data_IF_058193586092
#
_entry.id   IF_058193586092
#
_cell.length_a   1.000
_cell.length_b   1.000
_cell.length_c   1.000
_cell.angle_alpha   90.00
_cell.angle_beta   90.00
_cell.angle_gamma   90.00
#
_symmetry.space_group_name_H-M   'P 1'
#
loop_
_entity.id
_entity.type
_entity.pdbx_description
1 polymer ?
#
# COMPACT_ATOMS: atom_id res chain seq x y z
N UNK A 1 -29.03 -76.93 -47.52
CA UNK A 1 -28.80 -75.64 -48.29
C UNK A 1 -27.74 -74.64 -47.49
N UNK A 2 -27.13 -74.32 -46.75
CA UNK A 2 -26.59 -73.72 -46.05
C UNK A 2 -25.90 -72.60 -46.70
N UNK A 3 -25.56 -71.21 -46.87
CA UNK A 3 -25.06 -70.38 -47.65
C UNK A 3 -24.08 -69.57 -45.98
N UNK A 4 -22.83 -69.25 -46.00
CA UNK A 4 -21.86 -68.82 -45.32
C UNK A 4 -22.39 -67.12 -45.45
N UNK A 5 -22.53 -66.69 -43.94
CA UNK A 5 -21.97 -65.45 -43.60
C UNK A 5 -20.83 -64.65 -43.48
N UNK A 6 -20.23 -63.80 -44.47
CA UNK A 6 -19.24 -63.09 -44.38
C UNK A 6 -18.72 -62.57 -42.94
N UNK A 7 -17.70 -63.00 -42.36
CA UNK A 7 -16.73 -62.37 -41.70
C UNK A 7 -16.41 -61.12 -41.94
N UNK A 8 -16.71 -60.04 -42.29
CA UNK A 8 -16.26 -58.02 -42.47
C UNK A 8 -16.67 -57.31 -41.71
N UNK A 9 -17.15 -57.25 -40.69
CA UNK A 9 -16.94 -55.90 -39.89
C UNK A 9 -17.03 -55.90 -38.50
N UNK A 10 -15.63 -56.23 -37.92
CA UNK A 10 -15.54 -56.15 -36.63
C UNK A 10 -14.05 -55.62 -36.75
N UNK A 11 -13.32 -54.45 -37.79
CA UNK A 11 -12.20 -53.55 -37.52
C UNK A 11 -12.11 -52.67 -37.79
N UNK A 12 -13.21 -51.37 -38.05
CA UNK A 12 -13.11 -50.17 -37.53
C UNK A 12 -13.87 -49.84 -36.63
N UNK A 13 -14.10 -50.30 -35.40
CA UNK A 13 -14.82 -49.60 -34.53
C UNK A 13 -13.47 -49.06 -32.94
N UNK A 14 -12.11 -49.18 -33.31
CA UNK A 14 -10.81 -49.21 -32.49
C UNK A 14 -10.54 -47.97 -32.93
N UNK A 15 -10.64 -46.72 -34.05
CA UNK A 15 -10.13 -46.10 -33.84
C UNK A 15 -10.21 -44.49 -33.74
N UNK A 16 -11.45 -44.23 -33.28
CA UNK A 16 -11.95 -43.20 -33.10
C UNK A 16 -11.88 -42.73 -31.60
N UNK A 17 -11.46 -43.43 -30.23
CA UNK A 17 -11.72 -43.15 -28.84
C UNK A 17 -9.79 -42.50 -28.20
N UNK A 18 -9.55 -42.10 -29.06
CA UNK A 18 -7.69 -41.96 -28.99
C UNK A 18 -7.62 -40.81 -29.14
N UNK A 19 -8.82 -39.99 -29.38
CA UNK A 19 -8.25 -38.14 -29.91
C UNK A 19 -8.76 -37.27 -28.90
N UNK A 20 -9.74 -37.80 -28.00
CA UNK A 20 -10.38 -37.08 -27.00
C UNK A 20 -9.99 -36.34 -26.28
N UNK A 21 -8.71 -36.54 -25.41
CA UNK A 21 -7.94 -36.66 -24.46
C UNK A 21 -7.21 -36.24 -24.09
N UNK A 22 -6.58 -35.00 -25.03
CA UNK A 22 -5.47 -33.98 -24.64
C UNK A 22 -5.91 -32.31 -24.88
N UNK A 23 -7.02 -32.33 -24.54
CA UNK A 23 -7.29 -30.98 -24.58
C UNK A 23 -7.99 -29.88 -23.20
N UNK A 24 -7.53 -31.23 -22.30
CA UNK A 24 -8.08 -30.78 -20.75
C UNK A 24 -6.80 -30.09 -20.06
N UNK A 25 -6.00 -29.20 -20.10
CA UNK A 25 -4.87 -28.62 -19.92
C UNK A 25 -4.40 -27.41 -20.09
N UNK A 26 -4.96 -26.51 -21.22
CA UNK A 26 -4.86 -25.49 -21.28
C UNK A 26 -5.62 -24.52 -20.14
N UNK A 27 -5.23 -24.77 -18.84
CA UNK A 27 -5.60 -23.96 -17.37
C UNK A 27 -5.36 -22.20 -18.37
N UNK A 28 -6.28 -21.62 -18.26
CA UNK A 28 -5.81 -20.11 -19.11
C UNK A 28 -5.12 -19.96 -17.77
N UNK A 29 -3.39 -19.36 -18.39
CA UNK A 29 -2.44 -18.87 -17.85
C UNK A 29 -3.47 -17.10 -17.45
N UNK A 30 -3.22 -17.00 -16.37
CA UNK A 30 -4.56 -15.59 -16.59
C UNK A 30 -3.17 -15.09 -16.50
N UNK A 31 -3.12 -13.80 -17.72
CA UNK A 31 -1.80 -12.72 -18.02
C UNK A 31 -1.67 -11.95 -16.51
N UNK A 32 -0.23 -12.03 -15.78
CA UNK A 32 -0.25 -11.28 -14.57
C UNK A 32 -0.25 -9.91 -14.96
N UNK A 33 -1.05 -9.66 -13.87
CA UNK A 33 -1.07 -7.24 -13.93
C UNK A 33 0.38 -6.79 -14.83
N UNK A 34 1.72 -7.24 -14.65
CA UNK A 34 2.81 -7.14 -15.37
C UNK A 34 2.83 -7.16 -16.55
N UNK A 35 2.18 -8.18 -17.69
CA UNK A 35 2.21 -7.93 -18.81
C UNK A 35 0.92 -7.18 -19.28
N UNK A 36 -0.03 -7.23 -18.49
CA UNK A 36 -1.23 -5.75 -18.91
C UNK A 36 -0.31 -4.50 -18.82
N UNK A 37 0.11 -3.98 -17.38
CA UNK A 37 1.01 -3.02 -17.39
C UNK A 37 1.80 -2.72 -18.42
N UNK A 38 2.80 -3.34 -18.89
CA UNK A 38 3.91 -3.86 -20.13
C UNK A 38 3.07 -3.62 -21.40
N UNK A 39 2.08 -4.13 -21.82
CA UNK A 39 0.99 -4.10 -22.83
C UNK A 39 0.75 -2.58 -23.04
N UNK A 40 -0.15 -2.05 -21.42
CA UNK A 40 -0.47 -0.98 -21.42
C UNK A 40 0.64 0.67 -21.80
N UNK A 41 1.59 0.30 -21.71
CA UNK A 41 2.36 1.01 -21.52
C UNK A 41 2.43 2.58 -19.90
N UNK A 42 1.88 1.86 -19.59
CA UNK A 42 1.35 2.26 -18.47
C UNK A 42 0.94 1.88 -16.72
N UNK A 43 1.59 2.10 -15.84
CA UNK A 43 1.47 1.61 -14.41
C UNK A 43 0.46 2.20 -13.74
N UNK A 44 -0.71 2.24 -13.13
CA UNK A 44 -1.52 2.78 -12.66
C UNK A 44 -1.34 2.77 -10.57
N UNK A 45 -1.13 3.68 -9.91
CA UNK A 45 -0.25 3.60 -8.80
C UNK A 45 -1.22 4.81 -7.98
N UNK A 46 -1.52 3.58 -7.00
CA UNK A 46 -2.19 4.53 -5.55
C UNK A 46 -1.61 4.86 -4.85
N UNK A 47 -1.70 6.36 -4.38
CA UNK A 47 -1.22 7.42 -3.44
C UNK A 47 -1.98 7.74 -3.22
N UNK A 48 -1.97 7.92 -1.57
CA UNK A 48 -2.76 8.99 -0.85
C UNK A 48 -1.88 10.57 -1.46
N UNK A 49 -2.41 11.50 -1.78
CA UNK A 49 -2.06 12.74 -2.09
C UNK A 49 -2.00 14.23 -0.90
N UNK A 50 -2.67 13.51 -0.09
CA UNK A 50 -2.44 14.31 1.33
C UNK A 50 -1.63 14.34 2.13
N UNK A 51 -0.67 13.07 2.20
CA UNK A 51 0.25 12.36 2.79
C UNK A 51 1.85 12.81 3.54
N UNK A 52 2.03 14.10 4.07
CA UNK A 52 3.23 14.78 3.56
C UNK A 52 4.46 13.68 4.44
N UNK A 53 5.07 13.92 4.14
CA UNK A 53 6.09 14.21 3.17
C UNK A 53 6.08 12.77 1.81
N UNK A 54 5.73 11.74 2.18
CA UNK A 54 4.96 10.69 0.70
C UNK A 54 4.16 11.43 -0.28
N UNK A 55 3.01 12.23 -0.26
CA UNK A 55 2.56 12.44 -1.27
C UNK A 55 1.87 13.64 -0.59
N UNK A 56 2.01 15.19 -1.42
CA UNK A 56 1.30 16.30 -1.40
C UNK A 56 1.42 17.56 -2.26
N UNK A 57 -0.12 18.11 -2.17
CA UNK A 57 -0.27 19.28 -3.06
C UNK A 57 0.84 20.17 -2.94
N UNK A 58 1.56 20.41 -4.10
CA UNK A 58 2.88 21.55 -3.72
C UNK A 58 1.99 23.06 -3.73
N UNK A 59 2.95 24.37 -3.67
CA UNK A 59 2.25 25.37 -3.92
C UNK A 59 1.95 26.02 -5.62
N UNK A 60 2.59 24.90 -6.48
CA UNK A 60 2.42 24.58 -7.75
C UNK A 60 1.38 23.76 -8.50
N UNK A 61 0.41 23.40 -7.76
CA UNK A 61 -0.64 22.99 -7.66
C UNK A 61 -0.29 21.22 -8.02
N UNK A 62 0.89 20.90 -8.17
CA UNK A 62 1.74 19.76 -8.94
C UNK A 62 1.54 18.64 -7.28
N UNK A 63 1.64 17.27 -7.81
CA UNK A 63 1.44 15.94 -6.18
C UNK A 63 2.93 16.06 -6.10
N UNK A 64 4.07 16.15 -5.20
CA UNK A 64 5.40 16.13 -4.83
C UNK A 64 5.36 15.23 -3.79
N UNK A 65 6.71 14.25 -3.75
CA UNK A 65 6.81 13.74 -2.60
C UNK A 65 7.15 12.13 -2.73
N UNK A 66 7.60 11.75 -1.88
CA UNK A 66 8.78 10.22 -1.81
C UNK A 66 8.03 9.37 -2.49
N UNK A 67 6.45 9.40 -2.47
CA UNK A 67 6.02 8.05 -3.27
C UNK A 67 5.90 8.41 -4.74
N UNK A 68 5.52 10.24 -4.80
CA UNK A 68 5.28 10.64 -6.34
C UNK A 68 7.02 10.33 -7.06
N UNK A 69 7.93 10.16 -6.41
CA UNK A 69 9.50 9.84 -7.14
C UNK A 69 9.67 8.55 -7.38
N UNK A 70 9.30 7.72 -6.05
CA UNK A 70 8.85 6.64 -5.82
C UNK A 70 8.55 5.54 -7.72
N UNK A 71 7.13 5.84 -7.27
CA UNK A 71 6.32 6.06 -8.74
C UNK A 71 6.90 6.28 -9.61
N UNK A 72 7.35 6.83 -10.26
CA UNK A 72 8.34 7.47 -11.50
C UNK A 72 9.70 6.38 -11.60
N UNK A 73 10.29 6.35 -10.41
CA UNK A 73 11.35 5.03 -10.50
C UNK A 73 11.33 4.05 -10.91
N UNK A 74 9.97 3.17 -10.42
CA UNK A 74 9.29 2.09 -10.59
C UNK A 74 8.83 2.12 -12.08
N UNK A 75 8.19 2.88 -12.43
CA UNK A 75 7.94 3.25 -13.71
C UNK A 75 8.32 2.93 -15.22
N UNK A 76 9.57 3.85 -14.84
CA UNK A 76 11.07 4.20 -15.77
C UNK A 76 12.14 2.66 -15.62
N UNK A 77 12.05 1.79 -14.57
CA UNK A 77 12.83 0.56 -14.66
C UNK A 77 11.64 -0.77 -15.08
N UNK A 78 10.18 -0.70 -15.15
CA UNK A 78 10.01 -1.28 -15.78
C UNK A 78 9.46 -1.04 -17.31
N UNK A 79 9.76 0.19 -17.39
CA UNK A 79 9.85 0.75 -19.38
C UNK A 79 8.52 1.44 -19.82
N UNK A 80 7.50 1.64 -18.69
CA UNK A 80 6.57 2.24 -18.65
C UNK A 80 6.25 3.51 -18.36
N UNK A 81 5.01 4.35 -18.29
CA UNK A 81 4.73 5.36 -17.93
C UNK A 81 3.65 5.34 -16.84
N UNK A 82 4.24 5.86 -15.34
CA UNK A 82 3.51 6.42 -13.96
C UNK A 82 2.01 7.13 -14.43
N UNK A 83 0.96 6.34 -14.03
CA UNK A 83 -0.08 7.30 -13.76
C UNK A 83 -1.08 7.33 -11.79
N UNK A 84 -0.64 8.47 -11.55
CA UNK A 84 -1.00 8.55 -10.12
C UNK A 84 -2.42 8.49 -10.21
N UNK A 85 -3.17 7.95 -8.90
CA UNK A 85 -3.94 7.61 -8.50
C UNK A 85 -4.58 7.40 -7.51
N UNK A 86 -5.69 8.94 -6.89
CA UNK A 86 -5.59 9.31 -5.42
C UNK A 86 -6.51 7.83 -4.99
N UNK A 87 -5.99 7.96 -3.80
CA UNK A 87 -6.59 6.96 -2.91
C UNK A 87 -7.02 7.55 -1.30
N UNK A 88 -7.65 6.59 -0.39
CA UNK A 88 -8.35 7.00 0.47
C UNK A 88 -7.64 5.73 1.42
N UNK A 89 -7.77 5.75 2.82
CA UNK A 89 -7.85 4.83 3.74
C UNK A 89 -8.72 3.72 3.68
N UNK A 90 -10.14 3.73 3.10
CA UNK A 90 -11.04 2.95 2.88
C UNK A 90 -11.16 2.66 1.78
N UNK A 91 -10.64 3.04 0.35
CA UNK A 91 -10.98 2.66 -0.78
C UNK A 91 -9.61 2.46 -1.59
N UNK A 92 -8.40 2.30 -0.73
CA UNK A 92 -7.23 1.65 -1.62
C UNK A 92 -7.22 0.13 -1.76
N UNK A 93 -7.60 -0.38 -0.73
CA UNK A 93 -7.78 -2.09 -0.89
C UNK A 93 -8.82 -2.62 -2.02
N UNK A 94 -10.02 -2.31 -2.12
CA UNK A 94 -10.98 -2.17 -3.28
C UNK A 94 -10.32 -2.06 -4.56
N UNK A 95 -9.77 -0.57 -4.26
CA UNK A 95 -9.22 -0.47 -6.03
C UNK A 95 -8.67 -1.12 -6.50
N UNK A 96 -7.15 -1.87 -5.55
CA UNK A 96 -6.24 -2.56 -6.09
C UNK A 96 -7.15 -4.14 -6.60
N UNK A 97 -7.67 -4.37 -5.43
CA UNK A 97 -8.15 -5.86 -5.85
C UNK A 97 -9.51 -5.93 -6.95
N UNK A 98 -10.16 -4.52 -7.67
CA UNK A 98 -10.82 -4.32 -8.31
C UNK A 98 -10.07 -4.10 -9.48
N UNK A 99 -8.45 -4.14 -9.62
CA UNK A 99 -7.61 -3.55 -11.24
C UNK A 99 -7.79 -1.79 -11.02
N UNK A 100 -8.31 -1.43 -10.52
CA UNK A 100 -8.32 0.55 -11.00
C UNK A 100 -7.35 0.99 -10.55
N UNK A 101 -6.40 0.21 -9.32
CA UNK A 101 -4.77 0.72 -9.79
C UNK A 101 -4.06 -0.45 -10.12
N UNK A 102 -2.60 -1.00 -10.17
CA UNK A 102 -1.89 -2.12 -10.35
C UNK A 102 -0.85 -2.10 -9.32
N UNK A 103 -0.84 -1.20 -8.36
CA UNK A 103 -0.07 -1.17 -7.51
C UNK A 103 -0.34 -0.03 -6.19
N UNK A 104 -0.30 -0.25 -4.80
CA UNK A 104 -0.38 0.62 -4.01
C UNK A 104 0.69 1.30 -3.26
N UNK A 105 1.14 2.19 -3.00
CA UNK A 105 2.63 2.66 -2.29
C UNK A 105 1.82 3.20 -0.63
N UNK A 106 2.79 3.41 0.26
CA UNK A 106 2.98 3.79 1.85
C UNK A 106 2.11 2.64 2.21
N UNK A 107 1.47 1.13 2.08
CA UNK A 107 0.59 0.43 2.72
C UNK A 107 1.66 -0.62 3.70
N UNK A 108 0.97 -0.72 5.02
CA UNK A 108 1.89 -1.41 6.36
C UNK A 108 0.52 -2.38 6.19
N UNK A 109 1.84 -3.36 6.58
CA UNK A 109 1.35 -5.04 6.54
C UNK A 109 0.43 -5.12 7.87
N UNK A 110 -0.82 -6.13 7.83
CA UNK A 110 -1.67 -6.30 8.53
C UNK A 110 -2.09 -8.23 8.06
N UNK A 111 -2.37 -8.66 8.82
CA UNK A 111 -2.42 -9.92 8.58
C UNK A 111 -3.62 -10.63 7.82
N UNK A 112 -4.98 -9.05 8.41
CA UNK A 112 -6.03 -9.34 7.65
C UNK A 112 -5.82 -8.76 5.78
N UNK A 113 -4.98 -7.59 5.62
CA UNK A 113 -4.61 -6.76 4.15
C UNK A 113 -3.98 -8.28 3.77
N UNK A 114 -2.78 -9.03 3.95
CA UNK A 114 -2.61 -10.36 3.65
C UNK A 114 -3.39 -11.45 2.93
N UNK A 115 -4.86 -11.02 3.27
CA UNK A 115 -5.60 -12.19 2.63
C UNK A 115 -6.13 -11.90 1.72
N UNK A 116 -6.35 -10.20 1.05
CA UNK A 116 -6.33 -10.41 -0.06
C UNK A 116 -5.82 -9.79 -0.84
N UNK A 117 -3.89 -9.09 -0.68
CA UNK A 117 -3.26 -8.21 -1.10
C UNK A 117 -1.77 -9.19 -1.26
N UNK A 118 -0.62 -8.99 -1.77
CA UNK A 118 0.35 -9.43 -1.37
C UNK A 118 1.07 -8.33 -1.32
N UNK A 119 2.58 -8.26 -0.02
CA UNK A 119 3.37 -7.54 -0.02
C UNK A 119 4.67 -7.58 -0.48
N UNK A 120 5.06 -5.96 -1.23
CA UNK A 120 6.80 -6.06 -1.14
C UNK A 120 7.26 -6.15 -0.03
N UNK A 121 8.59 -6.31 0.16
CA UNK A 121 9.62 -5.84 0.75
C UNK A 121 9.60 -4.44 1.11
N UNK A 122 9.73 -4.01 2.68
CA UNK A 122 9.70 -2.53 2.36
C UNK A 122 10.74 -1.71 2.12
N UNK A 123 10.03 -0.15 1.37
CA UNK A 123 10.97 0.62 0.87
C UNK A 123 11.31 1.48 1.58
N UNK A 124 10.27 2.18 2.99
CA UNK A 124 10.50 3.22 3.72
C UNK A 124 10.65 2.46 5.21
N UNK A 125 11.40 3.23 5.74
CA UNK A 125 10.75 2.94 7.21
C UNK A 125 9.74 4.12 7.59
N UNK A 126 8.99 3.49 8.73
CA UNK A 126 8.16 4.27 9.10
C UNK A 126 7.49 3.68 10.71
N UNK A 127 6.81 4.70 11.33
CA UNK A 127 6.00 3.85 12.71
C UNK A 127 4.86 4.84 12.87
N UNK A 128 3.94 4.16 13.62
CA UNK A 128 2.75 4.78 13.84
C UNK A 128 2.92 5.53 15.15
N UNK A 129 2.91 6.81 15.25
CA UNK A 129 2.75 7.64 17.15
C UNK A 129 1.45 8.25 17.25
N UNK A 130 1.13 7.80 18.68
CA UNK A 130 0.35 9.10 19.08
C UNK A 130 0.84 10.45 19.27
N UNK A 131 0.46 12.21 18.65
CA UNK A 131 0.90 12.91 18.27
C UNK A 131 0.16 13.75 19.29
N UNK A 132 0.40 14.95 20.18
CA UNK A 132 -0.23 15.99 20.78
C UNK A 132 0.87 16.99 21.25
N UNK A 133 -0.27 18.28 21.62
CA UNK A 133 0.47 19.38 21.94
C UNK A 133 1.98 18.80 22.92
N UNK A 134 2.77 20.03 23.31
CA UNK A 134 3.55 19.69 24.25
C UNK A 134 3.26 19.36 25.67
N UNK A 135 2.48 20.78 25.90
CA UNK A 135 1.78 20.83 27.31
C UNK A 135 0.96 19.61 27.64
N UNK A 136 0.57 18.38 27.17
CA UNK A 136 -0.52 17.77 26.86
C UNK A 136 0.14 16.54 27.59
N UNK A 137 0.24 16.05 28.94
CA UNK A 137 0.65 14.85 29.07
C UNK A 137 -0.21 13.45 29.32
N UNK A 138 0.25 12.39 28.63
CA UNK A 138 0.15 11.41 28.09
C UNK A 138 1.02 10.23 27.81
N UNK A 139 1.40 9.59 28.12
CA UNK A 139 2.66 8.35 27.91
C UNK A 139 2.29 7.39 27.61
N UNK A 140 0.78 6.68 27.43
CA UNK A 140 0.42 5.58 26.85
C UNK A 140 -1.18 5.56 26.78
N UNK A 141 -1.72 4.17 26.28
CA UNK A 141 -3.19 4.06 26.09
C UNK A 141 -3.93 4.95 26.97
N UNK A 142 -3.77 4.19 28.56
CA UNK A 142 -4.47 4.31 29.48
C UNK A 142 -4.60 6.33 29.45
N UNK A 143 -4.21 6.69 29.30
CA UNK A 143 -4.13 8.47 29.05
C UNK A 143 -4.55 9.02 27.80
N UNK A 144 -5.46 7.98 26.95
CA UNK A 144 -6.34 8.43 26.16
C UNK A 144 -7.76 8.80 26.58
N UNK A 145 -7.92 8.43 27.61
CA UNK A 145 -9.47 8.64 28.48
C UNK A 145 -9.75 10.07 28.17
N UNK A 146 -10.81 9.95 28.10
CA UNK A 146 -11.85 11.38 27.64
C UNK A 146 -10.78 12.34 27.13
N UNK A 147 -9.91 12.35 26.49
CA UNK A 147 -9.31 12.70 24.75
C UNK A 147 -9.38 12.51 23.48
N UNK A 148 -9.57 14.13 23.08
CA UNK A 148 -10.36 13.95 21.59
C UNK A 148 -9.18 13.58 20.74
N UNK A 149 -9.20 12.50 19.66
CA UNK A 149 -8.32 11.65 18.93
C UNK A 149 -8.54 11.93 17.41
N UNK A 150 -7.42 12.46 16.58
CA UNK A 150 -7.94 12.85 15.12
C UNK A 150 -7.98 11.28 14.49
N UNK A 151 -7.68 10.67 13.84
CA UNK A 151 -7.39 9.87 12.76
C UNK A 151 -7.92 9.57 11.45
N UNK A 152 -7.27 8.64 10.12
CA UNK A 152 -7.89 8.51 9.00
C UNK A 152 -7.91 7.39 9.27
N UNK A 153 -9.42 7.60 8.25
CA UNK A 153 -10.51 5.98 8.75
C UNK A 153 -9.97 5.31 7.93
N UNK A 154 -10.17 3.82 7.97
CA UNK A 154 -9.15 2.89 7.40
C UNK A 154 -7.84 2.72 7.22
N UNK A 155 -7.05 3.63 7.84
CA UNK A 155 -5.57 2.99 7.95
C UNK A 155 -5.41 2.70 9.25
N UNK A 156 -3.77 1.95 8.82
CA UNK A 156 -3.30 1.14 10.66
C UNK A 156 -3.70 2.16 11.82
N UNK A 157 -3.28 3.56 11.55
CA UNK A 157 -3.79 4.08 12.63
C UNK A 157 -4.84 4.36 13.48
N UNK A 158 -5.68 3.73 12.45
CA UNK A 158 -7.28 3.95 13.22
C UNK A 158 -7.39 2.33 13.89
N UNK A 159 -6.81 1.37 13.05
CA UNK A 159 -6.81 0.14 13.64
C UNK A 159 -6.25 0.21 15.20
N UNK A 160 -4.73 0.61 14.79
CA UNK A 160 -3.94 0.45 16.20
C UNK A 160 -4.58 1.29 17.50
N UNK A 161 -4.96 2.36 16.88
CA UNK A 161 -5.32 3.37 18.71
C UNK A 161 -6.66 2.10 18.65
N UNK A 162 -7.30 2.00 17.58
CA UNK A 162 -9.00 1.88 18.40
C UNK A 162 -8.69 0.60 18.99
N UNK A 163 -7.60 -0.07 19.05
CA UNK A 163 -7.68 -1.46 19.43
C UNK A 163 -6.81 -1.17 21.38
N UNK A 164 -6.08 -0.43 21.07
CA UNK A 164 -5.72 0.13 22.78
C UNK A 164 -6.57 1.33 23.10
N UNK A 165 -7.55 1.88 22.64
CA UNK A 165 -7.97 3.31 23.44
C UNK A 165 -9.01 2.54 24.32
N UNK A 166 -8.90 3.25 25.80
CA UNK A 166 -9.82 2.83 27.13
C UNK A 166 -11.14 3.21 26.46
N UNK A 167 -12.14 2.56 27.22
CA UNK A 167 -13.23 3.37 27.55
C UNK A 167 -13.30 5.03 27.70
N UNK A 168 -14.03 5.98 27.10
CA UNK A 168 -14.05 6.86 27.34
C UNK A 168 -12.98 8.33 25.98
N UNK A 169 -12.49 7.27 25.60
CA UNK A 169 -11.59 7.90 24.27
C UNK A 169 -12.31 7.84 23.18
N UNK A 170 -12.66 9.89 22.41
CA UNK A 170 -13.20 10.24 21.25
C UNK A 170 -12.48 9.79 20.14
N UNK A 171 -12.75 8.97 19.62
CA UNK A 171 -12.16 8.63 18.24
C UNK A 171 -12.78 9.21 17.02
N UNK A 172 -11.97 10.47 16.78
CA UNK A 172 -12.53 11.17 15.40
C UNK A 172 -11.72 10.39 14.39
N UNK A 173 -12.85 10.16 13.43
CA UNK A 173 -12.01 9.51 11.98
C UNK A 173 -12.45 10.15 10.57
N UNK A 174 -11.16 10.38 10.22
CA UNK A 174 -11.60 12.07 8.93
C UNK A 174 -11.70 11.12 8.08
N UNK A 175 -11.91 11.73 6.45
CA UNK A 175 -11.40 10.70 5.41
C UNK A 175 -10.66 10.80 5.11
N UNK A 176 -9.34 11.41 5.32
CA UNK A 176 -8.05 12.20 4.36
C UNK A 176 -7.30 12.78 5.73
N UNK A 177 -5.85 12.87 5.57
CA UNK A 177 -4.98 13.12 6.38
C UNK A 177 -5.12 14.82 6.26
N UNK A 178 -5.53 15.62 5.72
CA UNK A 178 -5.57 17.04 5.75
C UNK A 178 -6.77 17.36 6.78
N UNK A 179 -7.92 16.46 6.75
CA UNK A 179 -8.58 16.56 7.84
C UNK A 179 -8.40 16.17 9.88
N UNK A 180 -7.60 14.77 9.45
CA UNK A 180 -6.52 14.85 10.51
C UNK A 180 -5.50 16.02 11.01
N UNK A 181 -4.62 16.16 10.03
CA UNK A 181 -4.23 17.47 10.18
C UNK A 181 -4.61 18.82 10.81
N UNK A 182 -5.70 19.23 10.31
CA UNK A 182 -6.61 20.37 10.82
C UNK A 182 -7.28 20.32 12.21
N UNK A 183 -8.10 19.46 11.88
CA UNK A 183 -8.54 19.18 13.33
C UNK A 183 -7.77 19.22 14.71
N UNK A 184 -6.34 18.80 14.29
CA UNK A 184 -5.30 18.45 15.43
C UNK A 184 -4.59 20.21 15.37
N UNK A 185 -4.58 20.94 14.80
CA UNK A 185 -4.16 22.21 14.13
C UNK A 185 -4.69 23.22 14.96
N UNK A 186 -6.05 23.21 14.51
CA UNK A 186 -7.37 23.92 15.07
C UNK A 186 -7.65 23.98 16.56
N UNK A 187 -7.40 22.83 17.60
CA UNK A 187 -7.51 22.19 18.45
C UNK A 187 -8.56 21.28 19.00
N UNK A 188 -9.58 21.37 17.94
CA UNK A 188 -10.47 20.60 17.48
C UNK A 188 -10.49 18.98 18.32
N UNK A 189 -9.20 18.73 17.44
CA UNK A 189 -8.81 17.08 18.26
C UNK A 189 -7.51 17.29 19.02
N UNK A 190 -7.69 16.63 20.27
CA UNK A 190 -6.27 17.05 21.17
C UNK A 190 -5.10 16.44 21.33
N UNK A 191 -5.71 14.98 20.39
CA UNK A 191 -4.47 14.06 19.79
C UNK A 191 -4.27 14.28 17.79
N UNK A 192 -3.67 13.46 17.59
CA UNK A 192 -3.77 12.90 16.15
C UNK A 192 -3.09 11.97 16.22
N UNK A 193 -3.76 10.42 15.53
CA UNK A 193 -2.66 9.42 15.27
C UNK A 193 -1.97 9.68 13.92
N UNK A 194 -0.61 9.54 13.99
CA UNK A 194 0.38 9.69 12.38
C UNK A 194 1.34 9.05 12.42
N UNK A 195 1.69 9.05 10.92
CA UNK A 195 3.41 8.28 11.21
C UNK A 195 4.33 9.60 11.64
N UNK A 196 5.50 8.92 12.41
CA UNK A 196 6.54 9.86 12.88
C UNK A 196 6.86 11.17 11.57
N UNK A 197 7.11 10.13 10.27
CA UNK A 197 7.84 11.27 9.05
C UNK A 197 6.83 12.43 9.06
N UNK A 198 4.99 12.12 8.64
CA UNK A 198 3.85 13.05 9.20
C UNK A 198 4.02 14.17 10.33
N UNK A 199 4.15 14.08 11.64
CA UNK A 199 4.51 14.53 12.69
C UNK A 199 5.58 15.44 12.74
N UNK A 200 6.96 14.72 12.30
CA UNK A 200 7.84 15.64 11.76
C UNK A 200 7.80 16.80 10.82
N UNK A 201 6.74 16.50 9.42
CA UNK A 201 7.08 17.20 8.25
C UNK A 201 6.24 18.45 8.82
N UNK A 202 5.01 18.20 9.95
CA UNK A 202 4.47 19.47 10.50
C UNK A 202 4.87 19.85 11.30
N UNK A 203 5.72 19.53 12.05
CA UNK A 203 6.28 20.28 13.10
C UNK A 203 7.68 21.30 12.11
N UNK A 204 8.02 20.81 11.79
CA UNK A 204 9.02 21.45 10.74
C UNK A 204 8.54 23.19 10.02
N UNK A 205 7.20 23.00 9.78
CA UNK A 205 6.36 24.46 9.50
C UNK A 205 6.12 25.27 10.93
N UNK A 206 6.97 25.27 11.81
CA UNK A 206 6.60 25.66 13.08
C UNK A 206 5.39 25.83 13.30
N UNK A 207 4.12 25.14 13.66
CA UNK A 207 3.09 25.74 13.75
C UNK A 207 2.53 26.20 15.16
N UNK A 208 1.25 26.81 15.58
CA UNK A 208 0.75 27.19 16.73
C UNK A 208 0.70 26.18 17.97
N UNK A 209 0.04 24.67 17.40
CA UNK A 209 0.32 23.91 18.09
C UNK A 209 0.74 22.75 17.49
N UNK A 210 2.46 22.31 18.35
CA UNK A 210 3.54 21.68 17.99
C UNK A 210 2.93 20.38 17.99
N UNK A 211 3.14 19.24 17.33
CA UNK A 211 2.61 17.87 17.47
C UNK A 211 3.82 17.21 17.73
N UNK A 212 3.98 17.37 19.31
CA UNK A 212 4.97 16.52 19.71
C UNK A 212 4.43 14.81 20.01
N UNK A 213 5.58 13.59 19.62
CA UNK A 213 5.48 12.44 20.14
C UNK A 213 4.85 11.96 21.50
N UNK A 214 4.13 11.40 21.96
CA UNK A 214 3.20 11.30 23.04
C UNK A 214 3.71 9.58 23.14
N UNK A 215 3.45 8.72 22.69
CA UNK A 215 4.23 7.20 22.16
C UNK A 215 3.77 6.81 21.16
N UNK A 216 4.90 5.50 20.79
CA UNK A 216 4.56 5.02 19.49
C UNK A 216 3.53 3.47 19.60
N UNK A 217 2.78 3.42 18.78
CA UNK A 217 1.49 2.36 18.75
C UNK A 217 2.32 1.47 18.23
N UNK A 218 2.86 1.86 16.88
CA UNK A 218 3.05 0.09 16.37
C UNK A 218 4.61 0.67 15.12
N UNK A 219 5.41 -0.35 15.24
CA UNK A 219 6.46 0.12 13.97
C UNK A 219 5.55 -0.57 12.72
N UNK A 220 5.56 -0.15 11.64
CA UNK A 220 4.90 -0.59 10.43
C UNK A 220 5.69 0.01 9.24
N UNK A 221 6.55 -0.45 9.01
CA UNK A 221 7.52 0.33 7.51
C UNK A 221 6.80 0.49 6.32
N UNK A 222 6.74 1.02 5.04
CA UNK A 222 5.78 1.30 4.31
C UNK A 222 6.30 0.05 3.31
N UNK A 223 5.30 -0.31 3.05
CA UNK A 223 5.56 -1.73 1.39
C UNK A 223 4.81 -0.83 0.30
N UNK A 224 4.86 -1.68 -0.78
CA UNK A 224 4.20 -1.64 -1.81
C UNK A 224 3.36 -2.81 -1.83
N UNK A 225 2.08 -2.95 -2.23
CA UNK A 225 0.93 -3.78 -2.25
C UNK A 225 0.58 -4.39 -4.09
N UNK A 226 0.70 -5.23 -4.18
CA UNK A 226 -0.58 -5.84 -5.14
C UNK A 226 -1.31 -6.62 -4.97
N UNK A 227 -2.78 -6.88 -5.67
CA UNK A 227 -3.44 -8.01 -5.61
C UNK A 227 -2.56 -9.06 -5.60
N UNK A 228 -3.17 -9.73 -4.92
CA UNK A 228 -3.56 -11.14 -4.26
C UNK A 228 -3.22 -12.32 -5.71
N UNK A 229 -1.97 -13.05 -5.60
CA UNK A 229 -1.58 -13.85 -6.90
C UNK A 229 -0.67 -12.88 -7.66
N UNK A 230 -0.52 -11.87 -8.54
CA UNK A 230 -0.12 -11.19 -8.85
C UNK A 230 1.62 -11.31 -8.64
N UNK A 231 2.01 -12.76 -9.11
CA UNK A 231 3.28 -12.66 -8.31
C UNK A 231 4.45 -12.20 -9.34
N UNK A 232 4.31 -11.71 -10.15
CA UNK A 232 5.39 -11.53 -11.38
C UNK A 232 5.46 -10.08 -11.01
N UNK A 233 4.18 -9.41 -10.97
CA UNK A 233 4.33 -7.79 -10.60
C UNK A 233 5.34 -7.67 -9.14
N UNK A 234 4.61 -8.58 -8.09
CA UNK A 234 4.96 -8.23 -6.94
C UNK A 234 6.96 -8.97 -7.39
N UNK A 235 6.98 -9.56 -7.26
CA UNK A 235 8.47 -10.04 -7.46
C UNK A 235 9.53 -8.61 -8.71
N UNK A 236 8.67 -8.20 -9.45
CA UNK A 236 9.37 -7.06 -10.23
C UNK A 236 9.57 -5.74 -9.50
N UNK A 237 8.75 -5.32 -8.25
CA UNK A 237 8.81 -4.41 -7.70
C UNK A 237 9.66 -4.33 -6.40
N UNK A 238 9.47 -5.92 -5.85
CA UNK A 238 10.86 -6.25 -4.61
C UNK A 238 12.76 -6.17 -5.56
N UNK A 239 12.44 -6.60 -6.82
CA UNK A 239 14.03 -6.65 -7.86
C UNK A 239 14.07 -5.15 -8.06
N UNK A 240 13.17 -4.37 -7.65
CA UNK A 240 12.84 -2.18 -7.98
C UNK A 240 13.94 -2.67 -6.61
N UNK A 241 13.30 -2.48 -5.66
CA UNK A 241 13.61 -2.25 -3.82
C UNK A 241 15.08 -2.82 -3.88
N UNK A 242 15.15 -3.80 -4.27
CA UNK A 242 16.78 -4.48 -4.14
C UNK A 242 17.69 -3.59 -4.99
N UNK A 243 17.58 -3.41 -6.12
CA UNK A 243 18.40 -2.63 -7.06
C UNK A 243 18.55 -1.33 -6.38
N UNK A 244 17.18 -0.23 -6.14
CA UNK A 244 17.75 0.81 -5.38
C UNK A 244 18.36 0.92 -4.25
N UNK A 245 18.35 0.38 -3.32
CA UNK A 245 19.32 -0.80 -2.25
C UNK A 245 20.65 -0.50 -2.37
N UNK A 246 20.65 -1.20 -2.85
CA UNK A 246 21.88 -1.61 -3.65
C UNK A 246 23.03 -0.39 -4.25
N UNK A 247 22.78 0.27 -5.09
CA UNK A 247 23.31 1.69 -5.85
C UNK A 247 22.83 2.93 -5.11
N UNK A 248 21.91 2.51 -3.77
CA UNK A 248 22.23 3.71 -3.23
C UNK A 248 21.09 5.04 -3.27
N UNK A 249 20.18 4.41 -4.31
CA UNK A 249 18.88 5.51 -4.70
C UNK A 249 18.06 5.74 -3.61
N UNK A 250 18.01 4.32 -3.16
CA UNK A 250 16.44 4.25 -2.45
C UNK A 250 17.09 4.84 -0.64
N UNK A 251 18.32 5.09 -0.31
CA UNK A 251 18.77 6.00 0.84
C UNK A 251 18.67 7.44 0.25
N UNK A 252 19.33 7.56 -1.21
CA UNK A 252 19.31 8.93 -1.50
C UNK A 252 17.70 10.21 -1.31
N UNK A 253 16.32 8.81 -2.03
CA UNK A 253 15.42 9.31 -1.72
C UNK A 253 14.98 9.50 -0.83
N UNK A 254 15.06 8.62 0.87
CA UNK A 254 14.98 8.75 2.10
C UNK A 254 15.45 10.46 2.16
N UNK A 255 17.16 10.49 2.40
CA UNK A 255 17.28 11.60 2.80
C UNK A 255 16.68 13.21 2.24
N UNK A 256 16.36 12.95 0.92
CA UNK A 256 16.06 13.57 0.10
C UNK A 256 14.43 14.40 0.60
N UNK A 257 13.50 12.91 1.35
CA UNK A 257 12.36 13.64 1.53
C UNK A 257 12.41 13.46 2.57
N UNK A 258 12.28 12.28 3.76
CA UNK A 258 12.49 11.77 4.85
C UNK A 258 13.50 12.90 6.04
N UNK A 259 14.88 13.61 5.33
CA UNK A 259 15.30 14.68 6.09
C UNK A 259 16.46 13.52 6.57
N UNK A 260 16.77 12.17 6.57
CA UNK A 260 17.43 11.13 7.49
C UNK A 260 17.50 9.72 6.22
N UNK A 261 18.94 9.59 6.54
CA UNK A 261 19.17 8.42 5.95
C UNK A 261 18.35 7.05 5.89
N UNK A 262 18.20 5.94 5.27
CA UNK A 262 17.79 5.04 6.22
C UNK A 262 18.91 4.23 6.84
N UNK A 263 17.91 3.23 8.50
CA UNK A 263 18.36 3.26 9.13
C UNK A 263 19.49 1.92 8.35
N UNK A 264 20.76 1.37 8.81
CA UNK A 264 21.70 0.22 8.23
C UNK A 264 21.19 -1.08 8.54
N UNK A 265 20.33 -1.24 8.98
CA UNK A 265 19.61 -2.48 9.10
C UNK A 265 17.99 -2.60 8.37
N UNK A 266 17.91 -1.66 7.68
CA UNK A 266 16.92 -1.62 6.75
C UNK A 266 16.66 -2.32 5.56
#
# INVERSE_FOLDING_TARGET
MKSPQSRRSTLLQGLALTVCLLTAGAGSARADALDDVVKAGTIKIGIFEDFPPFASLGSDMKIDGYDVEMADLIAKAIGVKAELVGITGQNRIPFLVEHKVDALLSIGYSDERAQVVDFTAPYAPYYIAVMGPRDVDVKGPADLKGKTIAVNRGTLEDTEVTKVAPEGADIQRYSDYNGVISAFLSGQAKLMVVGNDVGATILAKQPAIEPVEKFQLMTSPSNMAVKKGETRLQQKLNDIVAGMRKDGSLNALAVKWLKQPLPSDF
#
